data_IF_596719655257
#
_entry.id   IF_596719655257
#
_cell.length_a   1.000
_cell.length_b   1.000
_cell.length_c   1.000
_cell.angle_alpha   90.00
_cell.angle_beta   90.00
_cell.angle_gamma   90.00
#
_symmetry.space_group_name_H-M   'P 1'
#
loop_
_entity.id
_entity.type
_entity.pdbx_description
1 polymer ?
#
# COMPACT_ATOMS: atom_id res chain seq x y z
N UNK A 1 16.69 22.92 16.98
CA UNK A 1 16.05 21.83 16.60
C UNK A 1 17.24 20.79 17.72
N UNK A 2 17.33 20.21 17.87
CA UNK A 2 17.89 19.30 19.21
C UNK A 2 18.23 18.25 17.98
N UNK A 3 19.59 18.14 18.09
CA UNK A 3 20.55 17.32 17.43
C UNK A 3 20.21 16.02 17.34
N UNK A 4 20.29 15.52 16.17
CA UNK A 4 19.80 13.82 16.69
C UNK A 4 21.50 13.42 16.57
N UNK A 5 21.72 12.54 17.07
CA UNK A 5 22.51 11.58 17.41
C UNK A 5 22.79 10.23 16.21
N UNK A 6 23.84 10.59 15.75
CA UNK A 6 23.95 9.38 14.96
C UNK A 6 23.68 8.05 14.99
N UNK A 7 23.29 7.47 14.40
CA UNK A 7 22.97 6.00 14.18
C UNK A 7 22.12 5.57 16.27
N UNK A 8 21.03 6.54 16.70
CA UNK A 8 20.59 6.46 17.87
C UNK A 8 18.95 5.93 17.38
N UNK A 9 18.57 5.62 18.39
CA UNK A 9 16.86 4.83 18.43
C UNK A 9 15.96 5.95 17.46
N UNK A 10 16.10 7.52 17.71
CA UNK A 10 15.35 8.33 17.33
C UNK A 10 15.55 8.23 15.76
N UNK A 11 17.22 8.28 15.46
CA UNK A 11 17.40 8.49 13.88
C UNK A 11 16.57 7.07 13.44
N UNK A 12 17.02 5.74 13.84
CA UNK A 12 16.19 5.15 13.07
C UNK A 12 14.88 5.03 12.86
N UNK A 13 13.98 5.33 14.09
CA UNK A 13 12.80 5.99 14.21
C UNK A 13 12.32 7.00 12.91
N UNK A 14 12.94 8.09 13.07
CA UNK A 14 12.60 9.48 11.55
C UNK A 14 13.27 8.38 10.24
N UNK A 15 13.90 7.40 10.36
CA UNK A 15 14.26 6.78 8.73
C UNK A 15 13.27 6.07 8.56
N UNK A 16 12.72 5.30 9.52
CA UNK A 16 11.54 4.16 8.96
C UNK A 16 10.24 4.77 8.89
N UNK A 17 9.91 6.18 9.23
CA UNK A 17 8.89 7.02 8.82
C UNK A 17 7.47 6.32 8.87
N UNK A 18 7.29 6.54 10.29
CA UNK A 18 5.90 5.84 11.20
C UNK A 18 4.87 6.26 10.16
N UNK A 19 4.64 7.05 10.05
CA UNK A 19 3.58 8.03 9.21
C UNK A 19 3.50 7.39 7.84
N UNK A 20 4.28 6.78 7.20
CA UNK A 20 4.28 5.94 5.80
C UNK A 20 3.31 4.73 6.24
N UNK A 21 3.50 3.97 7.26
CA UNK A 21 2.73 2.95 7.69
C UNK A 21 1.43 2.83 7.72
N UNK A 22 0.41 3.88 8.00
CA UNK A 22 -0.48 3.97 7.63
C UNK A 22 -1.28 3.73 6.41
N UNK A 23 -0.24 4.00 5.48
CA UNK A 23 -0.81 3.81 3.73
C UNK A 23 -0.51 2.16 3.21
N UNK A 24 0.86 1.64 3.97
CA UNK A 24 0.63 0.24 3.39
C UNK A 24 -0.45 -1.01 4.88
N UNK A 25 -1.20 -0.12 6.01
CA UNK A 25 -1.68 -0.88 6.64
C UNK A 25 -3.54 -0.73 5.81
N UNK A 26 -3.40 0.59 5.13
CA UNK A 26 -5.19 0.47 4.64
C UNK A 26 -5.49 -0.52 3.84
N UNK A 27 -4.27 -1.11 2.45
CA UNK A 27 -4.86 -2.03 1.58
C UNK A 27 -5.02 -3.45 1.96
N UNK A 28 -4.44 -3.80 3.22
CA UNK A 28 -4.24 -5.04 4.49
C UNK A 28 -5.75 -5.15 5.05
N UNK A 29 -6.09 -3.58 5.62
CA UNK A 29 -7.76 -3.40 6.20
C UNK A 29 -8.49 -3.90 5.32
N UNK A 30 -8.56 -3.41 3.90
CA UNK A 30 -9.57 -3.57 2.94
C UNK A 30 -9.66 -5.19 3.07
N UNK A 31 -8.59 -6.24 2.42
CA UNK A 31 -8.45 -7.33 2.36
C UNK A 31 -8.90 -8.42 3.34
N UNK A 32 -8.86 -7.86 4.46
CA UNK A 32 -9.27 -8.65 5.92
C UNK A 32 -10.19 -8.34 6.23
N UNK A 33 -10.98 -7.07 5.85
CA UNK A 33 -12.57 -6.82 5.84
C UNK A 33 -13.94 -7.58 4.98
N UNK A 34 -12.83 -7.31 3.62
CA UNK A 34 -13.70 -8.59 2.60
C UNK A 34 -13.91 -9.59 2.86
N UNK A 35 -12.46 -10.34 3.66
CA UNK A 35 -12.18 -12.00 3.74
C UNK A 35 -13.42 -11.94 4.87
N UNK A 36 -13.59 -11.30 5.95
CA UNK A 36 -14.91 -11.31 7.52
C UNK A 36 -15.79 -11.34 6.43
N UNK A 37 -15.97 -10.64 5.34
CA UNK A 37 -17.63 -10.57 4.98
C UNK A 37 -18.21 -11.19 4.10
N UNK A 38 -17.08 -12.27 3.35
CA UNK A 38 -17.44 -13.06 2.46
C UNK A 38 -17.43 -14.75 3.29
N UNK A 39 -16.69 -14.64 4.47
CA UNK A 39 -16.67 -15.58 5.53
C UNK A 39 -18.33 -15.70 5.76
N UNK A 40 -18.71 -14.91 6.41
CA UNK A 40 -19.82 -14.56 6.84
C UNK A 40 -21.17 -14.82 5.88
N UNK A 41 -20.94 -14.49 4.44
CA UNK A 41 -21.87 -14.77 3.54
C UNK A 41 -22.16 -16.35 3.25
N UNK A 42 -20.75 -17.04 3.36
CA UNK A 42 -20.77 -18.38 2.87
C UNK A 42 -21.36 -19.44 4.00
N UNK A 43 -21.45 -18.74 5.60
CA UNK A 43 -22.31 -19.24 6.78
C UNK A 43 -23.42 -19.01 6.88
N UNK A 44 -23.90 -17.71 6.12
CA UNK A 44 -25.43 -17.76 6.61
C UNK A 44 -26.28 -18.11 4.69
N UNK A 45 -25.41 -18.43 3.79
CA UNK A 45 -26.26 -18.86 2.90
C UNK A 45 -26.49 -20.09 3.01
N UNK A 46 -25.79 -21.50 3.92
CA UNK A 46 -25.82 -22.64 4.11
C UNK A 46 -26.33 -23.48 5.15
N UNK A 47 -27.46 -22.55 5.81
CA UNK A 47 -28.43 -23.24 6.92
C UNK A 47 -28.57 -24.77 7.29
N UNK A 48 -28.46 -25.65 5.82
CA UNK A 48 -28.77 -26.91 5.63
C UNK A 48 -27.50 -27.95 5.54
N UNK A 49 -26.13 -27.35 5.25
CA UNK A 49 -24.93 -27.88 4.85
C UNK A 49 -24.32 -27.91 6.34
N UNK A 50 -23.77 -28.74 6.83
CA UNK A 50 -22.64 -28.61 8.35
C UNK A 50 -21.92 -27.55 7.92
N UNK A 51 -21.80 -26.63 8.64
CA UNK A 51 -21.52 -25.33 8.65
C UNK A 51 -19.70 -25.71 8.48
N UNK A 52 -19.19 -25.71 7.49
CA UNK A 52 -17.68 -25.03 7.34
C UNK A 52 -16.94 -25.01 8.45
N UNK A 53 -16.15 -25.86 8.92
CA UNK A 53 -15.20 -25.65 9.99
C UNK A 53 -14.66 -24.66 9.74
N UNK A 54 -15.10 -23.60 10.35
CA UNK A 54 -14.58 -21.88 9.97
C UNK A 54 -12.74 -21.81 11.35
N UNK A 55 -11.72 -22.32 10.53
CA UNK A 55 -10.46 -22.24 11.60
C UNK A 55 -10.53 -21.08 12.02
N UNK A 56 -10.27 -21.05 13.29
CA UNK A 56 -10.69 -19.54 14.27
C UNK A 56 -8.65 -19.09 13.79
N UNK A 57 -8.09 -19.47 13.38
CA UNK A 57 -6.98 -18.90 12.45
C UNK A 57 -6.17 -17.40 11.72
N UNK A 58 -7.50 -17.08 11.04
CA UNK A 58 -7.94 -16.42 9.75
C UNK A 58 -6.94 -15.15 10.51
N UNK A 59 -7.37 -14.57 11.84
CA UNK A 59 -7.66 -13.12 12.74
C UNK A 59 -5.74 -13.40 12.52
N UNK A 60 -5.09 -14.57 12.86
CA UNK A 60 -3.55 -14.73 12.98
C UNK A 60 -2.69 -14.49 11.44
N UNK A 61 -3.36 -14.66 10.68
CA UNK A 61 -3.21 -14.72 9.38
C UNK A 61 -3.00 -13.27 9.03
N UNK A 62 -4.22 -12.70 8.88
CA UNK A 62 -4.17 -10.77 9.06
C UNK A 62 -3.25 -10.17 9.61
N UNK A 63 -2.94 -10.76 11.15
CA UNK A 63 -1.40 -9.92 11.51
C UNK A 63 -0.33 -10.15 10.91
N UNK A 64 -0.42 -11.33 10.59
CA UNK A 64 0.98 -11.75 9.66
C UNK A 64 1.00 -11.08 8.11
N UNK A 65 0.03 -10.87 7.60
CA UNK A 65 -0.02 -9.73 6.41
C UNK A 65 0.30 -8.43 6.78
N UNK A 66 -0.25 -8.00 7.85
CA UNK A 66 0.08 -6.33 8.58
C UNK A 66 1.45 -6.41 8.48
N UNK A 67 2.03 -7.41 9.56
CA UNK A 67 3.31 -6.95 9.82
C UNK A 67 4.17 -7.30 8.94
N UNK A 68 4.42 -7.99 7.84
CA UNK A 68 4.48 -8.18 6.54
C UNK A 68 4.81 -6.67 5.84
N UNK A 69 3.75 -6.10 5.31
CA UNK A 69 3.04 -4.94 4.64
C UNK A 69 3.99 -3.96 5.74
N UNK A 70 4.07 -3.82 6.69
CA UNK A 70 4.89 -2.86 7.66
C UNK A 70 6.25 -2.71 7.13
N UNK A 71 6.84 -4.18 7.77
CA UNK A 71 8.13 -4.58 7.59
C UNK A 71 8.76 -3.83 6.03
N UNK A 72 7.61 -4.66 4.52
CA UNK A 72 8.36 -4.45 3.06
C UNK A 72 8.13 -2.54 2.96
N UNK A 73 7.14 -1.90 3.79
CA UNK A 73 7.35 -0.32 3.59
C UNK A 73 8.48 0.28 4.44
N UNK A 74 9.04 -0.25 5.37
CA UNK A 74 10.12 0.45 6.34
C UNK A 74 11.66 0.27 5.58
N UNK A 75 11.30 -1.29 4.44
CA UNK A 75 12.36 -1.72 3.46
C UNK A 75 12.77 -0.83 2.79
N UNK A 76 11.49 -0.31 1.74
CA UNK A 76 10.95 0.60 0.67
C UNK A 76 11.20 2.15 1.24
N UNK A 77 11.27 2.62 2.62
CA UNK A 77 12.06 3.32 2.99
C UNK A 77 13.69 3.75 3.25
N UNK A 78 14.06 2.39 3.96
CA UNK A 78 15.53 2.23 3.95
C UNK A 78 15.98 2.52 2.73
N UNK A 79 15.59 1.20 1.20
CA UNK A 79 15.75 1.49 0.25
C UNK A 79 16.14 2.61 -0.73
N UNK A 80 14.99 3.49 -0.24
CA UNK A 80 15.04 4.57 -0.92
C UNK A 80 16.13 5.66 -0.56
N UNK A 81 16.59 5.97 0.92
CA UNK A 81 16.97 6.56 2.09
C UNK A 81 18.34 6.72 1.49
N UNK A 82 19.07 5.11 1.02
CA UNK A 82 20.74 4.48 1.04
C UNK A 82 20.67 4.86 -0.61
N UNK A 83 19.66 4.29 -1.22
CA UNK A 83 20.35 4.59 -3.10
C UNK A 83 20.01 5.76 -3.37
N UNK A 84 19.52 6.59 -3.09
CA UNK A 84 19.15 8.41 -3.33
C UNK A 84 20.41 9.13 -2.69
N UNK A 85 20.48 8.81 -1.58
CA UNK A 85 21.70 9.16 -0.91
C UNK A 85 23.36 8.79 -1.79
N UNK A 86 22.90 7.56 -2.47
CA UNK A 86 24.13 7.26 -2.90
C UNK A 86 23.82 7.67 -4.59
N UNK A 87 23.04 8.21 -4.90
CA UNK A 87 23.13 8.75 -6.02
C UNK A 87 23.17 10.24 -6.23
N UNK A 88 23.38 10.55 -5.11
CA UNK A 88 23.34 12.16 -4.98
C UNK A 88 22.21 12.77 -5.38
N UNK A 89 20.86 11.96 -5.15
CA UNK A 89 19.71 12.68 -5.44
C UNK A 89 19.26 13.48 -4.56
N UNK A 90 19.42 13.21 -3.39
CA UNK A 90 19.19 13.73 -2.06
C UNK A 90 20.73 15.12 -1.50
N UNK A 91 20.06 15.89 -2.33
CA UNK A 91 20.28 17.81 -2.31
C UNK A 91 19.67 18.07 -1.28
N UNK A 92 21.21 19.94 -0.63
CA UNK A 92 20.30 20.38 0.02
C UNK A 92 19.09 21.26 0.00
N UNK A 93 18.95 21.78 -1.53
CA UNK A 93 17.61 22.02 -1.86
C UNK A 93 16.67 21.57 -1.96
N UNK A 94 16.53 20.03 -1.04
CA UNK A 94 15.30 18.96 -1.26
C UNK A 94 14.14 19.84 -0.86
N UNK A 95 12.84 19.81 -1.85
CA UNK A 95 11.63 20.17 -1.18
C UNK A 95 11.10 19.32 -0.27
N UNK A 96 11.52 17.99 -0.57
CA UNK A 96 10.52 16.83 0.15
C UNK A 96 11.31 16.34 1.58
N UNK A 97 10.20 15.03 2.54
CA UNK A 97 10.84 15.22 3.81
C UNK A 97 12.08 15.06 3.94
N UNK A 98 12.76 15.69 4.93
CA UNK A 98 14.29 15.01 5.38
C UNK A 98 14.76 13.40 5.39
N UNK A 99 15.71 13.25 4.60
CA UNK A 99 16.21 11.63 4.60
C UNK A 99 17.07 11.46 5.72
N UNK A 100 17.06 10.26 6.14
CA UNK A 100 18.54 10.14 7.53
C UNK A 100 19.93 10.05 6.88
N UNK A 101 20.38 9.53 5.76
CA UNK A 101 21.85 9.47 5.30
C UNK A 101 21.81 10.79 4.91
N UNK A 102 21.78 11.86 4.35
CA UNK A 102 21.31 13.10 3.57
C UNK A 102 21.65 13.83 4.86
N UNK A 103 20.37 13.69 5.77
CA UNK A 103 21.35 14.82 7.01
C UNK A 103 22.35 14.32 8.38
N UNK A 104 22.56 12.49 7.89
CA UNK A 104 23.85 12.57 8.64
C UNK A 104 23.04 11.92 10.06
N UNK A 105 21.88 11.12 10.20
CA UNK A 105 21.57 10.69 11.01
C UNK A 105 22.04 9.24 11.03
N UNK A 106 22.00 8.81 9.92
CA UNK A 106 22.18 7.11 9.98
C UNK A 106 23.15 7.01 8.95
N UNK A 107 24.32 6.47 9.30
CA UNK A 107 25.82 6.16 8.44
C UNK A 107 24.89 5.55 7.12
N UNK A 108 25.80 5.81 6.40
CA UNK A 108 25.71 4.67 4.90
C UNK A 108 25.63 3.07 5.17
N UNK A 109 26.79 2.90 5.65
CA UNK A 109 26.91 2.08 5.72
C UNK A 109 26.21 0.81 6.88
N UNK A 110 25.42 1.82 7.94
CA UNK A 110 24.52 1.18 9.30
C UNK A 110 23.02 1.12 8.18
N UNK A 111 22.96 1.85 7.41
CA UNK A 111 21.72 1.80 6.70
C UNK A 111 21.71 0.75 5.40
N UNK A 112 22.84 0.31 4.71
CA UNK A 112 22.85 -1.05 3.91
C UNK A 112 22.78 -1.75 4.62
N UNK A 113 23.13 -2.10 6.09
CA UNK A 113 23.25 -3.31 6.72
C UNK A 113 21.67 -3.23 7.29
N UNK A 114 21.17 -2.37 7.27
CA UNK A 114 19.39 -2.44 7.87
C UNK A 114 18.52 -2.80 6.86
N UNK A 115 18.66 -2.22 5.58
CA UNK A 115 17.75 -2.75 4.81
C UNK A 115 17.89 -4.17 4.25
N UNK A 116 19.17 -4.95 4.03
CA UNK A 116 19.25 -6.30 4.27
C UNK A 116 18.85 -6.92 5.39
N UNK A 117 18.27 -6.56 6.34
CA UNK A 117 17.87 -7.06 7.98
C UNK A 117 16.40 -7.00 7.13
N UNK A 118 15.62 -6.03 7.00
CA UNK A 118 14.63 -5.72 6.92
C UNK A 118 14.21 -6.34 5.66
N UNK A 119 14.76 -6.75 4.83
CA UNK A 119 14.54 -7.65 3.79
C UNK A 119 14.60 -8.99 3.91
N UNK A 120 15.47 -9.73 5.07
CA UNK A 120 15.48 -11.13 5.70
C UNK A 120 14.12 -11.28 6.27
N UNK A 121 13.99 -10.20 7.22
CA UNK A 121 12.79 -10.09 8.32
C UNK A 121 11.48 -10.49 7.77
N UNK A 122 11.45 -9.49 6.36
CA UNK A 122 10.72 -9.65 5.45
C UNK A 122 10.16 -10.81 5.05
N UNK A 123 11.06 -11.63 4.27
CA UNK A 123 11.33 -12.64 3.78
C UNK A 123 10.85 -13.95 5.12
N UNK A 124 10.83 -14.17 5.99
CA UNK A 124 10.93 -14.58 7.12
C UNK A 124 9.73 -14.53 7.56
N UNK A 125 8.93 -13.22 7.56
CA UNK A 125 7.75 -13.18 8.14
C UNK A 125 7.10 -13.59 6.80
N UNK A 126 7.14 -13.37 5.84
CA UNK A 126 6.34 -14.36 4.80
C UNK A 126 6.10 -15.81 4.48
N UNK A 127 7.31 -16.44 5.20
CA UNK A 127 7.23 -17.74 4.66
C UNK A 127 5.83 -18.44 5.36
N UNK A 128 4.87 -18.17 6.63
CA UNK A 128 4.19 -18.46 7.01
C UNK A 128 2.86 -18.39 5.84
N UNK A 129 2.92 -17.18 5.54
CA UNK A 129 1.93 -17.18 4.20
C UNK A 129 2.18 -17.65 3.29
N UNK A 130 3.53 -18.14 2.73
CA UNK A 130 3.69 -19.00 1.53
C UNK A 130 2.80 -20.48 2.04
N UNK A 131 3.25 -21.13 2.95
CA UNK A 131 2.41 -22.13 3.50
C UNK A 131 0.86 -22.11 3.51
N UNK A 132 0.26 -21.03 4.21
CA UNK A 132 -1.09 -20.81 4.02
C UNK A 132 -1.62 -20.69 2.40
N UNK A 133 -0.82 -19.98 1.39
CA UNK A 133 -1.11 -19.03 0.62
C UNK A 133 -1.09 -20.03 -0.54
N UNK A 134 -0.14 -20.81 -0.47
CA UNK A 134 0.55 -21.77 -1.40
C UNK A 134 1.54 -21.61 -2.29
N UNK A 135 2.40 -22.32 -2.94
CA UNK A 135 3.75 -22.11 -3.47
C UNK A 135 3.93 -21.32 -4.44
N UNK A 136 2.73 -21.20 -5.06
CA UNK A 136 3.14 -19.58 -6.05
C UNK A 136 3.09 -18.33 -5.13
N UNK A 137 2.83 -17.96 -3.78
CA UNK A 137 3.29 -16.60 -2.91
C UNK A 137 4.85 -16.45 -3.13
N UNK A 138 5.36 -17.68 -3.03
CA UNK A 138 6.67 -17.47 -3.61
C UNK A 138 6.86 -16.24 -4.46
N UNK A 139 6.19 -16.94 -5.64
CA UNK A 139 6.38 -15.15 -6.70
C UNK A 139 5.99 -14.36 -6.04
N UNK A 140 5.05 -13.95 -5.66
CA UNK A 140 4.16 -13.00 -4.57
C UNK A 140 5.63 -12.27 -4.33
N UNK A 141 5.91 -12.92 -3.19
CA UNK A 141 6.94 -12.46 -2.01
C UNK A 141 8.01 -11.83 -2.92
N UNK A 142 8.70 -12.49 -4.03
CA UNK A 142 10.17 -12.13 -4.67
C UNK A 142 9.46 -11.23 -5.82
N UNK A 143 8.17 -10.71 -5.92
CA UNK A 143 8.26 -9.70 -7.15
C UNK A 143 7.48 -8.44 -6.01
N UNK A 144 7.27 -8.40 -4.66
CA UNK A 144 7.41 -7.52 -3.68
C UNK A 144 8.87 -6.95 -3.08
N UNK A 145 9.49 -8.04 -2.85
CA UNK A 145 11.11 -7.74 -2.52
C UNK A 145 11.76 -6.93 -3.66
N UNK A 146 11.39 -7.93 -5.61
CA UNK A 146 11.70 -6.90 -6.52
C UNK A 146 11.32 -5.70 -6.76
N UNK A 147 10.43 -5.16 -6.64
CA UNK A 147 9.87 -3.85 -6.48
C UNK A 147 10.29 -3.15 -5.62
N UNK A 148 10.50 -3.05 -4.40
CA UNK A 148 11.12 -2.15 -3.19
C UNK A 148 12.29 -1.86 -3.94
N UNK A 149 13.41 -2.73 -3.94
CA UNK A 149 14.50 -2.52 -4.88
C UNK A 149 14.53 -1.91 -5.99
N UNK A 150 13.94 -2.53 -7.15
CA UNK A 150 13.99 -1.43 -8.70
C UNK A 150 12.93 0.16 -8.48
N UNK A 151 11.72 -0.06 -7.72
CA UNK A 151 11.32 1.48 -7.89
C UNK A 151 12.45 2.06 -7.50
N UNK A 152 13.21 2.31 -7.10
CA UNK A 152 14.26 3.33 -6.55
C UNK A 152 15.38 3.46 -7.43
N UNK A 153 15.89 2.15 -8.12
CA UNK A 153 17.09 2.22 -8.52
C UNK A 153 16.58 2.57 -10.06
N UNK A 154 15.65 2.15 -10.86
CA UNK A 154 15.42 2.01 -11.94
C UNK A 154 13.75 2.49 -12.19
N UNK A 155 12.85 1.72 -11.41
CA UNK A 155 11.11 1.66 -12.50
C UNK A 155 10.92 3.08 -12.43
N UNK A 156 10.98 3.96 -11.39
CA UNK A 156 10.67 5.69 -11.21
C UNK A 156 11.41 6.12 -12.25
N UNK A 157 12.46 5.82 -12.83
CA UNK A 157 13.21 6.73 -13.85
C UNK A 157 12.59 6.50 -15.06
N UNK A 158 12.05 5.25 -15.18
CA UNK A 158 10.99 5.18 -16.75
C UNK A 158 9.80 5.36 -17.18
N UNK A 159 9.13 6.18 -15.64
CA UNK A 159 7.93 6.20 -15.58
C UNK A 159 6.92 5.25 -15.04
N UNK A 160 7.07 4.11 -15.18
CA UNK A 160 6.79 3.49 -14.44
C UNK A 160 5.97 3.23 -12.54
N UNK A 161 6.31 4.27 -11.75
CA UNK A 161 6.52 4.74 -10.59
C UNK A 161 4.62 4.34 -10.41
N UNK A 162 4.04 5.19 -10.87
CA UNK A 162 2.27 5.27 -10.35
C UNK A 162 1.71 3.57 -11.04
N UNK A 163 2.39 2.33 -11.94
CA UNK A 163 1.71 1.61 -12.17
C UNK A 163 2.42 0.62 -10.77
N UNK A 164 3.41 0.82 -10.56
CA UNK A 164 4.01 -0.08 -9.13
C UNK A 164 3.11 0.11 -8.06
N UNK A 165 2.79 1.17 -8.19
CA UNK A 165 2.01 1.93 -6.82
C UNK A 165 0.54 1.34 -6.69
N UNK A 166 0.00 1.60 -7.70
CA UNK A 166 -1.24 0.53 -8.06
C UNK A 166 -1.37 -0.97 -7.83
N UNK A 167 -0.37 -1.84 -8.12
CA UNK A 167 -0.02 -2.67 -7.70
C UNK A 167 0.44 -3.45 -6.71
N UNK A 168 1.36 -2.98 -6.22
CA UNK A 168 2.04 -2.95 -4.97
C UNK A 168 1.25 -2.51 -3.49
N UNK A 169 0.63 -1.22 -3.43
CA UNK A 169 0.00 -0.89 -2.35
C UNK A 169 -0.90 -0.81 -3.00
N UNK A 170 -1.73 -1.61 -3.63
CA UNK A 170 -3.03 -1.35 -4.44
C UNK A 170 -3.99 -2.74 -4.22
N UNK A 171 -3.64 -3.41 -5.04
CA UNK A 171 -3.65 -4.88 -5.90
C UNK A 171 -3.30 -5.87 -5.22
N UNK A 172 -1.95 -6.01 -4.88
CA UNK A 172 -0.90 -7.05 -4.65
C UNK A 172 -1.40 -7.36 -2.70
N UNK A 173 -1.31 -6.27 -1.80
CA UNK A 173 -1.44 -6.34 -0.21
C UNK A 173 -3.74 -6.85 -0.31
N UNK A 174 -4.34 -6.05 -1.04
CA UNK A 174 -5.85 -6.00 -0.70
C UNK A 174 -5.67 -8.01 -1.27
N UNK A 175 -5.43 -8.04 -2.35
CA UNK A 175 -6.15 -9.51 -2.97
C UNK A 175 -5.13 -10.68 -2.02
N UNK A 176 -4.08 -10.76 -1.71
CA UNK A 176 -3.39 -11.33 -1.19
C UNK A 176 -3.60 -11.94 0.45
N UNK A 177 -4.27 -10.46 1.34
CA UNK A 177 -4.53 -10.39 2.32
C UNK A 177 -5.84 -11.03 2.41
N UNK A 178 -6.78 -11.07 1.56
CA UNK A 178 -8.06 -11.79 1.41
C UNK A 178 -7.52 -13.18 1.12
N UNK A 179 -6.99 -13.09 0.21
CA UNK A 179 -6.59 -15.09 -0.57
C UNK A 179 -5.78 -15.79 0.83
N UNK A 180 -5.21 -15.07 1.66
CA UNK A 180 -4.40 -16.25 2.80
C UNK A 180 -5.39 -16.14 3.90
N UNK A 181 -6.57 -15.36 4.10
CA UNK A 181 -7.04 -15.39 5.31
C UNK A 181 -8.43 -16.40 4.85
N UNK A 182 -9.16 -16.47 3.72
CA UNK A 182 -9.43 -17.05 3.21
C UNK A 182 -9.21 -18.52 3.04
N UNK A 183 -7.82 -19.15 2.53
CA UNK A 183 -6.95 -19.81 2.56
C UNK A 183 -7.17 -20.87 3.82
N UNK A 184 -6.58 -19.85 5.02
CA UNK A 184 -6.67 -20.39 6.48
C UNK A 184 -8.22 -21.01 7.22
N UNK A 185 -9.27 -20.11 6.45
CA UNK A 185 -10.34 -20.26 7.61
C UNK A 185 -11.12 -21.52 6.62
N UNK A 186 -10.68 -21.64 5.29
CA UNK A 186 -11.47 -23.06 4.62
C UNK A 186 -10.64 -24.74 4.73
N UNK A 187 -9.26 -23.87 5.59
CA UNK A 187 -8.56 -25.22 6.01
C UNK A 187 -7.90 -25.83 4.59
N UNK A 188 -7.30 -24.93 4.11
CA UNK A 188 -6.70 -25.28 2.91
C UNK A 188 -5.30 -26.06 2.86
N UNK A 189 -4.66 -26.96 2.79
CA UNK A 189 -3.40 -27.15 2.44
C UNK A 189 -2.80 -27.53 1.08
N UNK A 190 -2.36 -26.57 0.65
CA UNK A 190 -1.86 -26.84 -0.79
C UNK A 190 -0.54 -27.50 -0.44
N UNK A 191 0.17 -27.82 -0.27
CA UNK A 191 0.62 -29.19 -0.05
C UNK A 191 0.62 -29.96 0.29
N UNK A 192 -0.03 -30.82 1.19
CA UNK A 192 -0.83 -31.67 1.41
C UNK A 192 -1.99 -32.49 0.29
N UNK A 193 -2.83 -31.44 0.12
CA UNK A 193 -3.86 -31.99 -1.00
C UNK A 193 -4.28 -31.46 -2.12
N UNK A 194 -3.85 -32.68 -3.08
CA UNK A 194 -4.41 -32.57 -4.25
C UNK A 194 -5.87 -31.18 -4.52
N UNK A 195 -6.00 -30.40 -5.26
CA UNK A 195 -7.56 -29.80 -5.15
C UNK A 195 -7.82 -28.31 -4.91
N UNK A 196 -6.91 -28.24 -3.82
CA UNK A 196 -7.28 -26.94 -3.60
C UNK A 196 -7.72 -25.82 -3.84
N UNK A 197 -7.61 -25.31 -5.38
CA UNK A 197 -7.99 -24.90 -6.06
C UNK A 197 -9.26 -24.80 -6.63
N UNK A 198 -9.91 -25.87 -6.51
CA UNK A 198 -11.29 -25.53 -7.11
C UNK A 198 -12.61 -25.41 -5.78
N UNK A 199 -12.31 -25.34 -4.75
CA UNK A 199 -13.41 -24.49 -3.43
C UNK A 199 -14.13 -23.05 -4.63
N UNK A 200 -15.13 -22.97 -4.96
CA UNK A 200 -16.06 -21.76 -5.71
C UNK A 200 -16.03 -20.86 -4.36
N UNK A 201 -15.97 -21.21 -3.21
CA UNK A 201 -15.93 -20.18 -1.82
C UNK A 201 -14.45 -19.08 -1.82
N UNK A 202 -13.24 -19.70 -2.20
CA UNK A 202 -12.55 -19.28 -2.71
C UNK A 202 -12.35 -17.97 -3.59
N UNK A 203 -12.88 -18.44 -4.84
CA UNK A 203 -12.87 -18.08 -6.07
C UNK A 203 -14.09 -16.84 -6.16
N UNK A 204 -14.58 -16.59 -4.91
CA UNK A 204 -15.89 -16.08 -5.01
C UNK A 204 -16.08 -14.10 -4.76
N UNK A 205 -14.89 -14.02 -4.38
CA UNK A 205 -14.11 -12.94 -3.95
C UNK A 205 -13.53 -12.15 -4.73
N UNK A 206 -12.51 -13.06 -5.77
CA UNK A 206 -11.56 -12.29 -6.18
C UNK A 206 -11.23 -11.27 -7.15
N UNK A 207 -13.00 -11.15 -7.77
CA UNK A 207 -13.28 -9.84 -8.78
C UNK A 207 -12.79 -8.61 -7.72
N UNK A 208 -13.81 -8.74 -6.66
CA UNK A 208 -13.95 -7.55 -6.12
C UNK A 208 -13.05 -7.49 -4.77
N UNK A 209 -11.64 -7.97 -4.61
CA UNK A 209 -10.49 -7.83 -4.38
C UNK A 209 -9.47 -7.12 -5.29
N UNK A 210 -9.80 -7.63 -6.33
CA UNK A 210 -8.97 -6.65 -7.15
C UNK A 210 -9.41 -5.20 -7.26
N UNK A 211 -10.95 -4.90 -7.65
CA UNK A 211 -11.51 -3.99 -7.62
C UNK A 211 -11.30 -2.84 -6.71
N UNK A 212 -11.58 -3.62 -5.53
CA UNK A 212 -11.53 -2.97 -4.50
C UNK A 212 -9.62 -3.04 -4.23
N UNK A 213 -8.55 -3.44 -4.39
CA UNK A 213 -7.60 -3.53 -4.97
C UNK A 213 -6.92 -2.12 -5.82
N UNK A 214 -7.91 -2.12 -6.64
CA UNK A 214 -7.28 -0.91 -8.13
C UNK A 214 -7.84 -0.04 -7.67
N UNK A 215 -8.78 -0.06 -6.96
CA UNK A 215 -9.69 1.75 -6.08
C UNK A 215 -8.02 2.12 -5.03
N UNK A 216 -7.50 1.27 -3.75
CA UNK A 216 -7.25 1.68 -2.94
C UNK A 216 -5.76 2.03 -3.51
N UNK A 217 -5.30 1.48 -4.53
CA UNK A 217 -4.05 1.66 -5.36
C UNK A 217 -4.05 2.93 -6.55
N UNK A 218 -5.02 3.20 -6.98
CA UNK A 218 -5.79 4.62 -7.30
C UNK A 218 -5.58 5.77 -6.02
N UNK A 219 -6.37 5.32 -5.70
CA UNK A 219 -5.98 6.68 -4.27
C UNK A 219 -4.99 6.74 -3.69
N UNK A 220 -3.68 5.77 -3.31
CA UNK A 220 -2.35 5.45 -2.82
C UNK A 220 -2.08 6.22 -3.77
N UNK A 221 -1.99 6.12 -5.15
CA UNK A 221 -0.82 6.78 -6.42
C UNK A 221 -1.40 8.37 -6.12
N UNK A 222 -2.19 9.14 -5.56
CA UNK A 222 -2.24 10.07 -5.74
C UNK A 222 -1.32 11.02 -4.33
N UNK A 223 -0.67 10.63 -3.80
CA UNK A 223 0.54 10.63 -3.01
C UNK A 223 1.78 10.72 -3.33
N UNK A 224 2.35 9.95 -4.72
CA UNK A 224 3.17 9.56 -5.67
C UNK A 224 3.14 11.17 -6.63
N UNK A 225 1.63 11.47 -7.23
CA UNK A 225 1.44 12.34 -7.50
C UNK A 225 1.92 13.81 -7.19
N UNK A 226 1.47 13.84 -6.09
CA UNK A 226 1.73 15.10 -5.14
C UNK A 226 3.58 15.28 -5.15
N UNK A 227 4.11 13.87 -4.84
CA UNK A 227 5.40 14.00 -4.66
C UNK A 227 6.40 14.59 -5.92
N UNK A 228 5.81 13.97 -6.92
CA UNK A 228 6.00 14.12 -8.53
C UNK A 228 5.80 15.53 -8.94
N UNK A 229 4.90 15.98 -8.76
CA UNK A 229 4.72 17.07 -8.82
C UNK A 229 5.24 18.56 -7.91
N UNK A 230 5.67 18.03 -7.08
CA UNK A 230 6.21 19.26 -5.85
C UNK A 230 7.46 18.90 -6.76
N UNK A 231 8.13 17.77 -6.92
CA UNK A 231 10.23 17.79 -7.08
C UNK A 231 10.18 17.71 -8.75
N UNK A 232 9.09 18.45 -9.14
CA UNK A 232 9.20 17.83 -11.00
C UNK A 232 10.72 18.93 -11.21
N UNK A 233 11.15 19.93 -11.40
CA UNK A 233 12.70 20.28 -11.74
C UNK A 233 13.55 19.58 -11.38
N UNK A 234 13.39 18.96 -9.90
CA UNK A 234 14.79 18.44 -9.54
C UNK A 234 14.67 16.78 -9.73
N UNK A 235 13.49 15.89 -10.25
CA UNK A 235 13.04 15.00 -10.98
C UNK A 235 13.87 15.36 -12.63
N UNK A 236 13.17 16.15 -13.53
CA UNK A 236 13.92 16.65 -14.31
C UNK A 236 15.78 16.78 -14.60
N UNK A 237 16.35 17.58 -13.36
CA UNK A 237 17.78 17.60 -13.19
C UNK A 237 18.27 16.22 -12.80
N UNK A 238 17.86 15.57 -11.92
CA UNK A 238 17.89 14.03 -11.76
C UNK A 238 17.64 12.76 -13.14
N UNK A 239 16.96 13.39 -13.87
CA UNK A 239 16.61 12.25 -15.15
C UNK A 239 15.62 11.49 -15.13
N UNK A 240 14.91 11.52 -14.09
CA UNK A 240 13.95 10.71 -13.51
C UNK A 240 12.28 11.37 -15.07
N UNK A 241 12.11 10.28 -15.08
CA UNK A 241 11.07 10.30 -16.19
C UNK A 241 9.52 10.10 -15.68
N UNK A 242 9.31 10.72 -14.64
CA UNK A 242 7.78 11.04 -13.89
C UNK A 242 7.06 11.11 -14.75
N UNK A 243 5.51 10.93 -14.38
CA UNK A 243 4.14 11.16 -15.59
C UNK A 243 4.17 12.64 -15.29
N UNK A 244 4.46 13.29 -14.35
CA UNK A 244 4.61 15.02 -13.86
C UNK A 244 5.79 15.57 -14.82
N UNK A 245 6.83 15.26 -15.47
CA UNK A 245 7.98 15.02 -16.22
C UNK A 245 7.65 14.93 -17.20
N UNK A 246 7.27 13.87 -17.94
CA UNK A 246 6.73 13.50 -19.13
C UNK A 246 5.52 14.80 -19.92
N UNK A 247 4.64 15.21 -19.44
CA UNK A 247 3.06 15.49 -18.90
C UNK A 247 2.51 17.00 -18.61
N UNK A 248 3.94 17.32 -18.12
CA UNK A 248 3.65 18.43 -17.17
C UNK A 248 2.88 18.66 -16.06
N UNK A 249 2.94 20.27 -15.64
CA UNK A 249 2.16 20.28 -13.98
C UNK A 249 0.60 20.07 -13.93
N UNK A 250 0.36 20.83 -14.90
CA UNK A 250 -1.29 20.81 -15.28
C UNK A 250 -1.69 19.32 -15.74
N UNK A 251 -1.21 18.31 -16.22
CA UNK A 251 -1.50 16.59 -16.20
C UNK A 251 -1.82 16.71 -14.69
N UNK A 252 -0.02 16.32 -14.11
CA UNK A 252 -0.67 16.33 -12.91
C UNK A 252 -1.35 16.77 -11.55
N UNK A 253 -1.57 17.80 -11.61
CA UNK A 253 -3.01 18.11 -11.62
C UNK A 253 -4.50 17.63 -11.32
N UNK A 254 -4.25 17.25 -12.65
CA UNK A 254 -6.03 16.41 -13.12
C UNK A 254 -5.73 15.47 -12.83
N UNK A 255 -4.56 14.77 -12.81
CA UNK A 255 -4.25 13.34 -12.33
C UNK A 255 -4.37 12.87 -10.93
N UNK A 256 -4.10 13.71 -10.20
CA UNK A 256 -4.21 13.57 -8.72
C UNK A 256 -5.79 13.73 -8.32
N UNK A 257 -6.59 14.70 -9.20
CA UNK A 257 -8.29 14.76 -9.04
C UNK A 257 -8.41 13.54 -9.63
N UNK A 258 -8.67 12.91 -10.57
CA UNK A 258 -9.11 12.04 -11.45
C UNK A 258 -8.88 10.35 -10.19
N UNK A 259 -7.77 10.53 -10.69
CA UNK A 259 -7.14 9.22 -9.64
C UNK A 259 -7.95 9.01 -8.25
N UNK A 260 -7.98 9.86 -7.82
CA UNK A 260 -9.12 9.94 -6.30
C UNK A 260 -10.20 9.63 -6.78
N UNK A 261 -11.10 10.63 -8.04
CA UNK A 261 -12.47 9.93 -8.33
C UNK A 261 -12.94 8.51 -8.62
N UNK A 262 -12.27 8.54 -9.24
CA UNK A 262 -11.99 7.07 -10.30
C UNK A 262 -12.16 5.77 -9.15
N UNK A 263 -10.61 5.93 -8.41
CA UNK A 263 -10.95 4.79 -7.43
C UNK A 263 -11.56 5.14 -6.40
N UNK A 264 -12.32 6.13 -5.42
CA UNK A 264 -13.77 6.10 -5.17
C UNK A 264 -14.82 5.86 -5.87
N UNK A 265 -14.91 6.11 -7.06
CA UNK A 265 -16.26 5.34 -7.84
C UNK A 265 -16.13 3.65 -7.83
N UNK A 266 -14.98 3.75 -8.25
CA UNK A 266 -14.88 2.18 -8.39
C UNK A 266 -15.25 1.22 -7.12
N UNK A 267 -14.37 1.72 -5.91
CA UNK A 267 -14.98 1.52 -4.33
C UNK A 267 -16.33 1.21 -4.44
N UNK A 268 -17.06 2.51 -4.64
CA UNK A 268 -18.30 2.69 -4.33
C UNK A 268 -19.48 1.76 -5.06
N UNK A 269 -18.94 0.88 -6.49
CA UNK A 269 -19.67 0.57 -7.23
C UNK A 269 -19.06 -1.08 -7.14
N UNK A 270 -18.53 -1.87 -6.65
CA UNK A 270 -17.54 -2.74 -6.01
C UNK A 270 -18.71 -3.07 -4.22
N UNK A 271 -18.94 -1.88 -4.07
CA UNK A 271 -19.13 -2.43 -2.85
C UNK A 271 -21.14 -2.30 -2.40
N UNK A 272 -21.71 -1.63 -3.79
CA UNK A 272 -23.09 -1.79 -3.98
C UNK A 272 -23.18 -2.84 -4.14
N UNK A 273 -22.21 -3.96 -5.42
CA UNK A 273 -22.60 -5.05 -5.30
C UNK A 273 -22.38 -6.07 -4.48
N UNK A 274 -21.34 -5.86 -3.36
CA UNK A 274 -21.43 -6.43 -2.40
C UNK A 274 -22.61 -6.78 -1.43
N UNK A 275 -22.71 -5.24 -0.87
CA UNK A 275 -23.94 -4.96 0.10
C UNK A 275 -24.85 -3.77 -0.15
N UNK A 276 -26.43 -4.83 -0.63
CA UNK A 276 -27.47 -3.84 -1.35
C UNK A 276 -27.76 -2.87 -0.55
N UNK A 277 -27.29 -1.93 0.89
CA UNK A 277 -27.43 -0.95 1.30
C UNK A 277 -26.67 0.49 0.91
N UNK A 278 -27.19 1.48 1.75
CA UNK A 278 -26.83 3.19 1.18
C UNK A 278 -25.37 3.10 1.67
N UNK A 279 -24.48 2.91 0.58
CA UNK A 279 -23.15 3.38 0.92
C UNK A 279 -22.58 4.57 0.55
N UNK A 280 -23.52 5.02 -0.13
CA UNK A 280 -23.10 6.27 -1.00
C UNK A 280 -22.00 7.85 -0.29
N UNK A 281 -22.92 7.35 1.42
CA UNK A 281 -22.82 8.68 2.48
C UNK A 281 -21.23 8.55 2.64
N UNK A 282 -21.19 7.21 3.27
CA UNK A 282 -19.37 7.35 3.45
C UNK A 282 -18.34 7.32 3.02
N UNK A 283 -18.39 7.38 1.49
CA UNK A 283 -17.38 7.66 0.81
C UNK A 283 -17.34 9.11 0.22
N UNK A 284 -18.24 9.48 0.52
CA UNK A 284 -18.67 11.23 0.33
C UNK A 284 -17.51 12.01 1.32
N UNK A 285 -17.02 12.06 2.53
CA UNK A 285 -16.50 12.14 3.34
C UNK A 285 -15.32 12.28 2.40
N UNK A 286 -14.62 11.22 2.15
CA UNK A 286 -13.54 10.94 1.45
C UNK A 286 -13.41 12.23 0.37
N UNK A 287 -14.32 12.00 -0.66
CA UNK A 287 -14.48 12.80 -2.21
C UNK A 287 -14.18 13.99 -1.11
N UNK A 288 -14.83 14.76 -0.52
CA UNK A 288 -15.14 15.97 0.40
C UNK A 288 -13.54 16.64 0.65
N UNK A 289 -12.73 15.35 1.40
CA UNK A 289 -11.30 15.79 1.92
C UNK A 289 -10.56 15.38 0.67
N UNK A 290 -10.72 14.58 -0.44
CA UNK A 290 -9.64 14.60 -1.07
C UNK A 290 -10.08 15.85 -2.84
N UNK A 291 -11.27 16.22 -2.21
CA UNK A 291 -10.99 17.72 -3.67
C UNK A 291 -10.84 19.07 -2.50
N UNK A 292 -10.93 19.07 -1.23
CA UNK A 292 -10.52 20.03 -0.29
C UNK A 292 -9.05 19.65 -0.97
N UNK A 293 -7.86 18.79 -0.66
CA UNK A 293 -6.60 18.95 -0.82
C UNK A 293 -6.30 18.89 -1.75
N UNK A 294 -7.23 18.77 -3.11
CA UNK A 294 -6.97 18.88 -4.58
C UNK A 294 -6.65 20.77 -4.70
N UNK A 295 -7.88 21.18 -3.67
CA UNK A 295 -7.90 22.93 -4.25
C UNK A 295 -6.52 23.45 -3.50
N UNK A 296 -5.60 22.96 -2.41
CA UNK A 296 -4.51 23.29 -1.73
C UNK A 296 -3.13 23.28 -2.92
N UNK A 297 -3.05 21.88 -3.44
CA UNK A 297 -2.53 21.45 -4.62
C UNK A 297 -2.64 22.36 -5.60
N UNK A 298 -3.38 23.14 -5.93
CA UNK A 298 -3.76 24.09 -7.65
C UNK A 298 -2.84 25.43 -7.11
N UNK A 299 -2.55 25.73 -5.10
CA UNK A 299 -2.35 26.63 -5.05
C UNK A 299 -1.39 27.06 -4.03
N UNK A 300 -0.83 25.93 -3.87
CA UNK A 300 0.73 25.50 -3.15
C UNK A 300 2.11 25.62 -4.07
N UNK A 301 2.80 25.49 -3.51
CA UNK A 301 4.46 25.56 -4.33
C UNK A 301 5.54 25.01 -3.34
N UNK A 302 6.55 24.30 -4.13
CA UNK A 302 7.69 23.98 -3.28
C UNK A 302 7.33 23.28 -1.76
N UNK A 303 7.98 23.28 -1.18
CA UNK A 303 7.97 22.66 0.49
C UNK A 303 6.49 23.02 1.05
N UNK A 304 5.73 23.73 0.76
CA UNK A 304 4.20 24.05 0.96
C UNK A 304 3.59 22.83 1.08
N UNK A 305 3.95 21.86 -0.67
CA UNK A 305 3.15 20.89 -0.99
C UNK A 305 3.55 19.54 0.10
N UNK A 306 4.20 19.76 1.14
CA UNK A 306 4.56 19.03 2.27
C UNK A 306 3.13 18.45 3.03
N UNK A 307 2.45 19.93 2.64
CA UNK A 307 0.82 19.92 3.67
C UNK A 307 0.07 19.31 3.15
N UNK A 308 -0.04 19.39 1.43
CA UNK A 308 -0.89 18.58 1.18
C UNK A 308 -0.21 17.18 0.94
N UNK A 309 1.07 16.60 0.72
CA UNK A 309 1.21 15.23 0.77
C UNK A 309 0.93 14.52 2.19
N UNK A 310 1.03 15.27 3.95
CA UNK A 310 0.88 14.92 4.75
C UNK A 310 -1.01 14.48 4.98
N UNK A 311 -1.64 15.62 4.17
CA UNK A 311 -3.02 15.37 4.04
C UNK A 311 -3.87 14.06 2.88
N UNK A 312 -3.10 14.55 2.33
CA UNK A 312 -3.20 13.08 1.27
C UNK A 312 -3.15 11.60 1.98
N UNK A 313 -2.05 11.40 2.85
CA UNK A 313 -2.17 10.39 3.24
C UNK A 313 -2.82 10.12 4.31
N UNK A 314 -3.48 10.97 4.89
CA UNK A 314 -4.69 11.10 5.96
C UNK A 314 -6.02 10.35 5.12
N UNK A 315 -6.10 11.01 3.92
CA UNK A 315 -6.89 10.92 2.84
C UNK A 315 -7.32 9.67 2.37
N UNK A 316 -6.03 9.07 1.94
CA UNK A 316 -5.87 7.22 2.14
C UNK A 316 -6.44 6.48 2.94
N UNK A 317 -5.32 6.73 4.54
CA UNK A 317 -6.18 5.78 5.39
C UNK A 317 -7.64 6.10 5.93
N UNK A 318 -8.24 7.26 5.55
CA UNK A 318 -9.17 7.30 6.07
C UNK A 318 -10.31 6.60 4.61
N UNK A 319 -10.00 6.90 3.74
CA UNK A 319 -10.73 5.92 2.46
C UNK A 319 -10.73 4.35 2.77
N UNK A 320 -9.28 4.28 3.04
CA UNK A 320 -8.89 2.39 3.45
C UNK A 320 -9.91 2.11 4.71
N UNK A 321 -9.96 2.42 5.27
CA UNK A 321 -10.57 2.59 6.63
C UNK A 321 -11.97 2.43 6.50
N UNK A 322 -12.78 3.61 5.98
CA UNK A 322 -14.08 3.47 5.65
C UNK A 322 -14.83 2.17 4.88
N UNK A 323 -14.06 1.94 4.01
CA UNK A 323 -14.07 0.87 3.39
C UNK A 323 -14.22 -0.31 3.88
N UNK A 324 -13.03 -0.56 5.38
CA UNK A 324 -12.91 -1.51 5.59
C UNK A 324 -14.18 -2.05 6.81
N UNK A 325 -14.36 -0.75 7.42
CA UNK A 325 -15.43 -0.72 8.30
C UNK A 325 -16.69 -0.95 8.03
N UNK A 326 -17.14 -0.72 6.53
CA UNK A 326 -18.33 -1.00 6.00
C UNK A 326 -18.34 -2.25 5.82
N UNK A 327 -17.26 -3.03 5.25
CA UNK A 327 -17.17 -4.46 4.69
C UNK A 327 -17.67 -5.13 5.92
N UNK A 328 -16.79 -4.94 7.21
CA UNK A 328 -16.98 -5.52 8.25
C UNK A 328 -18.44 -5.70 9.23
N UNK A 329 -18.84 -4.91 8.88
CA UNK A 329 -20.39 -4.16 9.74
C UNK A 329 -21.34 -5.23 8.53
N UNK A 330 -21.43 -5.18 7.06
CA UNK A 330 -22.58 -5.33 6.34
C UNK A 330 -21.85 -6.98 5.99
#
# INVERSE_FOLDING_TARGET
MEKVVVNSPKAWFLAARPKTLAGAAAPVLIGGALAVHNLRRVTEADATVAKPAIHDGYVWVFVLCLLFAFIMQIDANFVNDYFDFKKGTDREDRLGPERACAQGWVTPEAMKRALWITTIVGCAVGLPLVWIGGPWMILVGLLCVAAVMLYTTRLSYIGLGDVLVVVFFGIVPVLFTYWCMMAQACGMDFFLSQGAWGKKEMLGGWGEAILLGLAMGLVTDCLLMVNNYRDVEQDKISGKRTVVVLFGKSFGRRAYLWLGIIGALIATATMMILCKDIIVTILLLYFVLHVKTYHKMCWMEGKALNKVLGETARNIFIFGLLCSVFLYFT
#
